data_IF_513820333114
#
_entry.id   IF_513820333114
#
_cell.length_a   1.000
_cell.length_b   1.000
_cell.length_c   1.000
_cell.angle_alpha   90.00
_cell.angle_beta   90.00
_cell.angle_gamma   90.00
#
_symmetry.space_group_name_H-M   'P 1'
#
loop_
_entity.id
_entity.type
_entity.pdbx_description
1 polymer ?
#
# COMPACT_ATOMS: atom_id res chain seq x y z
N UNK A 1 -21.08 2.22 15.08
CA UNK A 1 -20.29 1.30 15.75
C UNK A 1 -21.34 0.60 16.71
N UNK A 2 -22.07 1.52 17.64
CA UNK A 2 -23.10 1.81 18.37
C UNK A 2 -24.26 0.79 17.73
N UNK A 3 -24.82 0.89 16.86
CA UNK A 3 -25.68 0.18 16.20
C UNK A 3 -25.28 -1.28 15.49
N UNK A 4 -23.81 -1.45 15.21
CA UNK A 4 -23.69 -2.90 15.10
C UNK A 4 -23.48 -3.81 15.83
N UNK A 5 -22.93 -3.24 17.21
CA UNK A 5 -23.26 -3.48 18.29
C UNK A 5 -24.36 -3.94 19.02
N UNK A 6 -25.47 -2.90 18.61
CA UNK A 6 -27.15 -3.84 19.21
C UNK A 6 -27.36 -4.54 18.34
N UNK A 7 -26.80 -4.66 16.99
CA UNK A 7 -27.30 -5.51 16.24
C UNK A 7 -26.91 -6.97 16.96
N UNK A 8 -25.76 -7.01 17.34
CA UNK A 8 -24.99 -8.60 17.53
C UNK A 8 -23.92 -8.78 16.86
N UNK A 9 -23.71 -7.87 15.93
CA UNK A 9 -22.81 -7.76 14.71
C UNK A 9 -21.14 -7.53 15.04
N UNK A 10 -20.47 -8.97 15.23
CA UNK A 10 -19.53 -9.27 16.31
C UNK A 10 -18.03 -9.09 15.02
N UNK A 11 -16.90 -9.19 15.15
CA UNK A 11 -15.81 -9.43 14.40
C UNK A 11 -15.78 -8.03 13.33
N UNK A 12 -16.63 -6.90 13.16
CA UNK A 12 -16.33 -6.15 12.25
C UNK A 12 -15.38 -5.28 12.37
N UNK A 13 -14.35 -5.28 11.47
CA UNK A 13 -12.93 -3.76 11.69
C UNK A 13 -12.93 -2.66 11.59
N UNK A 14 -12.46 -2.33 12.73
CA UNK A 14 -11.99 -0.94 12.72
C UNK A 14 -10.73 -0.71 12.04
N UNK A 15 -10.97 -0.37 10.90
CA UNK A 15 -9.81 0.42 10.39
C UNK A 15 -8.60 1.21 10.31
N UNK A 16 -7.61 1.65 10.69
CA UNK A 16 -7.46 3.33 10.57
C UNK A 16 -5.70 3.39 9.73
N UNK A 17 -5.83 4.00 9.36
CA UNK A 17 -4.53 4.41 8.64
C UNK A 17 -3.41 5.00 9.26
N UNK A 18 -2.22 4.44 9.70
CA UNK A 18 -1.26 5.27 10.65
C UNK A 18 -0.43 6.36 9.83
N UNK A 19 -0.09 7.44 10.57
CA UNK A 19 -0.33 8.53 10.31
C UNK A 19 1.00 9.24 11.75
N UNK A 20 2.06 10.11 11.59
CA UNK A 20 2.75 10.52 12.58
C UNK A 20 1.66 11.32 13.73
N UNK A 21 0.39 11.72 13.17
CA UNK A 21 -0.53 12.46 14.40
C UNK A 21 -1.37 11.41 14.81
N UNK A 22 -1.22 9.86 14.38
CA UNK A 22 -2.19 9.08 15.44
C UNK A 22 -1.41 7.72 15.71
N UNK A 23 -0.26 7.91 15.47
CA UNK A 23 0.33 5.86 16.08
C UNK A 23 0.73 6.88 17.45
N UNK A 24 0.65 7.83 17.97
CA UNK A 24 1.11 7.87 19.84
C UNK A 24 -0.82 7.62 20.38
N UNK A 25 -1.48 7.35 19.41
CA UNK A 25 -2.86 6.51 20.17
C UNK A 25 -3.60 5.48 19.75
N UNK A 26 -1.92 4.66 19.29
CA UNK A 26 -2.45 3.17 18.91
C UNK A 26 -3.12 2.47 19.71
N UNK A 27 -2.78 2.29 21.37
CA UNK A 27 -3.68 2.02 22.64
C UNK A 27 -4.92 2.30 22.47
N UNK A 28 -5.35 3.62 22.69
CA UNK A 28 -6.99 4.05 22.20
C UNK A 28 -7.89 3.13 21.39
N UNK A 29 -6.77 3.05 19.80
CA UNK A 29 -7.56 2.93 19.04
C UNK A 29 -7.71 0.75 19.20
N UNK A 30 -6.74 0.66 20.19
CA UNK A 30 -7.08 -1.14 20.44
C UNK A 30 -7.84 -1.09 21.50
N UNK A 31 -8.18 -0.78 22.63
CA UNK A 31 -9.16 -0.23 23.29
C UNK A 31 -10.51 0.25 22.95
N UNK A 32 -10.59 0.91 22.09
CA UNK A 32 -12.20 0.80 20.94
C UNK A 32 -12.33 -0.09 20.38
N UNK A 33 -11.51 -0.59 19.79
CA UNK A 33 -11.61 -2.12 19.11
C UNK A 33 -12.49 -3.17 20.00
N UNK A 34 -11.46 -3.66 20.84
CA UNK A 34 -11.69 -4.00 21.95
C UNK A 34 -13.02 -3.82 22.50
N UNK A 35 -13.55 -2.32 22.82
CA UNK A 35 -14.94 -2.43 23.24
C UNK A 35 -15.98 -2.64 22.47
N UNK A 36 -15.77 -2.48 21.52
CA UNK A 36 -16.91 -2.83 20.51
C UNK A 36 -16.86 -4.46 20.07
N UNK A 37 -15.92 -5.22 20.70
CA UNK A 37 -15.74 -6.59 20.01
C UNK A 37 -15.06 -6.81 18.56
N UNK A 38 -14.76 -5.57 18.08
CA UNK A 38 -14.46 -5.11 16.91
C UNK A 38 -12.83 -5.93 16.87
N UNK A 39 -12.54 -6.16 15.53
CA UNK A 39 -10.97 -6.76 15.02
C UNK A 39 -10.37 -5.01 14.51
N UNK A 40 -9.22 -4.64 15.26
CA UNK A 40 -8.34 -3.55 14.30
C UNK A 40 -7.72 -4.40 13.25
N UNK A 41 -7.69 -3.06 12.81
CA UNK A 41 -6.83 -3.50 11.49
C UNK A 41 -6.15 -1.79 11.38
N UNK A 42 -4.91 -2.12 11.46
CA UNK A 42 -3.76 -0.87 11.14
C UNK A 42 -3.16 -0.72 9.49
N UNK A 43 -3.23 -0.37 8.94
CA UNK A 43 -2.70 0.03 7.76
C UNK A 43 -1.77 1.76 7.55
N UNK A 44 -0.53 1.39 6.92
CA UNK A 44 0.00 2.20 6.41
C UNK A 44 -0.40 3.27 5.40
N UNK A 45 0.04 4.88 5.89
CA UNK A 45 -0.67 5.77 5.04
C UNK A 45 0.57 5.65 3.26
N UNK A 46 -0.70 5.46 2.23
CA UNK A 46 0.04 5.71 0.84
C UNK A 46 -0.31 6.65 0.22
N UNK A 47 0.95 7.44 0.03
CA UNK A 47 -0.03 8.63 -0.88
C UNK A 47 -0.94 8.99 -2.22
N UNK A 48 -1.38 8.34 -2.22
CA UNK A 48 -2.47 7.73 -3.43
C UNK A 48 -3.13 8.93 -3.43
N UNK A 49 -3.86 9.61 -4.83
CA UNK A 49 -4.91 10.32 -4.82
C UNK A 49 -3.95 11.64 -3.94
N UNK A 50 -5.27 12.77 -3.64
CA UNK A 50 -4.88 13.73 -2.80
C UNK A 50 -3.55 13.55 -1.41
N UNK A 51 -3.74 12.34 -1.24
CA UNK A 51 -2.50 11.27 -0.33
C UNK A 51 -1.34 12.10 -0.76
N UNK A 52 -1.08 12.41 -2.20
CA UNK A 52 0.20 12.80 -2.89
C UNK A 52 0.74 14.58 -1.99
N UNK A 53 0.05 15.21 -2.38
CA UNK A 53 -0.06 16.43 -1.54
C UNK A 53 0.58 16.43 -0.09
N UNK A 54 -0.17 15.41 0.70
CA UNK A 54 0.01 15.11 2.22
C UNK A 54 1.05 14.48 2.41
N UNK A 55 2.22 13.83 1.81
CA UNK A 55 3.45 12.91 2.35
C UNK A 55 3.70 13.68 3.48
N UNK A 56 4.38 14.75 2.93
CA UNK A 56 5.60 15.29 3.90
C UNK A 56 4.69 15.66 5.58
N UNK A 57 3.54 16.16 5.43
CA UNK A 57 2.62 16.36 6.38
C UNK A 57 2.20 14.84 7.57
N UNK A 58 2.05 13.65 6.97
CA UNK A 58 1.34 12.76 7.49
C UNK A 58 2.20 11.09 7.60
N UNK A 59 3.05 11.51 6.46
CA UNK A 59 4.15 9.98 6.66
C UNK A 59 4.88 9.96 8.26
N UNK A 60 4.77 8.69 8.89
CA UNK A 60 5.75 8.49 10.08
C UNK A 60 6.91 8.91 10.51
N UNK A 61 7.49 9.48 11.13
CA UNK A 61 9.38 9.79 11.44
C UNK A 61 9.57 8.37 11.67
N UNK A 62 11.08 8.19 11.91
CA UNK A 62 11.71 6.95 11.86
C UNK A 62 11.37 6.26 12.99
N UNK A 63 11.08 7.15 14.34
CA UNK A 63 10.82 6.60 15.65
C UNK A 63 9.72 6.31 15.56
N UNK A 64 8.63 6.93 15.09
CA UNK A 64 7.37 6.45 15.21
C UNK A 64 7.30 5.04 14.20
N UNK A 65 8.05 4.90 13.49
CA UNK A 65 7.83 3.36 12.39
C UNK A 65 8.64 2.27 14.24
N UNK A 66 9.83 2.83 14.23
CA UNK A 66 10.16 1.59 15.33
C UNK A 66 8.82 1.19 16.36
N UNK A 67 8.66 2.42 16.72
CA UNK A 67 7.19 2.66 17.94
C UNK A 67 6.14 1.73 17.79
N UNK A 68 5.34 1.68 16.16
CA UNK A 68 4.52 1.05 15.88
C UNK A 68 5.13 -0.82 15.61
N UNK A 69 6.08 -0.41 15.44
CA UNK A 69 6.91 -1.86 15.42
C UNK A 69 7.03 -2.74 15.94
N UNK A 70 7.79 -2.20 17.33
CA UNK A 70 7.61 -2.81 19.01
C UNK A 70 5.75 -2.92 19.49
N UNK A 71 5.08 -2.13 19.04
CA UNK A 71 3.58 -2.41 19.60
C UNK A 71 3.25 -3.43 18.84
N UNK A 72 3.28 -3.11 17.54
CA UNK A 72 2.80 -4.69 16.89
C UNK A 72 3.31 -6.40 17.26
N UNK A 73 4.29 -6.15 17.35
CA UNK A 73 4.67 -7.03 17.91
C UNK A 73 4.54 -7.51 19.38
N UNK A 74 4.45 -6.51 20.60
CA UNK A 74 3.17 -7.32 21.35
C UNK A 74 1.95 -7.46 21.20
N UNK A 75 1.50 -6.65 19.96
CA UNK A 75 -0.34 -7.24 19.57
C UNK A 75 -0.32 -7.98 18.78
N UNK A 76 -0.37 -9.02 18.14
CA UNK A 76 -0.21 -9.89 16.98
C UNK A 76 -1.56 -10.40 16.52
N UNK A 77 -2.35 -9.89 17.71
CA UNK A 77 -3.87 -10.05 17.29
C UNK A 77 -4.52 -9.19 16.27
N UNK A 78 -3.53 -8.00 16.04
CA UNK A 78 -3.98 -7.04 14.99
C UNK A 78 -3.57 -6.89 13.35
N UNK A 79 -4.63 -6.93 12.52
CA UNK A 79 -4.32 -7.22 11.19
C UNK A 79 -3.76 -5.94 10.31
N UNK A 80 -2.50 -6.57 10.14
CA UNK A 80 -1.91 -5.88 9.19
C UNK A 80 -2.17 -5.67 7.35
N UNK A 81 -2.26 -6.91 7.12
CA UNK A 81 -2.36 -7.17 6.07
C UNK A 81 -0.85 -7.15 5.26
N UNK A 82 -1.14 -5.97 4.24
CA UNK A 82 -0.07 -6.00 2.76
C UNK A 82 1.09 -4.31 3.44
N UNK A 83 0.55 -3.99 5.14
CA UNK A 83 0.73 -2.35 4.69
C UNK A 83 2.20 -2.47 5.70
N UNK A 84 2.87 -3.39 6.43
CA UNK A 84 4.29 -3.11 7.43
C UNK A 84 5.08 -3.84 6.93
N UNK A 85 5.41 -4.63 5.64
CA UNK A 85 6.47 -5.22 5.40
C UNK A 85 7.99 -4.56 5.53
N UNK A 86 8.11 -3.49 5.10
CA UNK A 86 9.23 -2.49 4.99
C UNK A 86 9.89 -2.57 6.99
N UNK A 87 8.94 -2.62 7.61
CA UNK A 87 9.19 -3.31 9.17
C UNK A 87 9.95 -4.36 9.47
N UNK A 88 9.74 -5.15 8.87
CA UNK A 88 10.67 -6.32 8.94
C UNK A 88 12.26 -6.46 8.93
N UNK A 89 12.69 -5.23 8.10
CA UNK A 89 14.08 -5.00 8.24
C UNK A 89 14.74 -4.80 9.61
N UNK A 90 14.05 -4.17 10.92
CA UNK A 90 14.04 -3.95 12.07
C UNK A 90 14.26 -5.19 13.05
N UNK A 91 13.83 -6.76 12.47
CA UNK A 91 14.32 -7.97 13.11
C UNK A 91 13.49 -8.76 12.83
N UNK A 92 11.98 -9.29 13.96
CA UNK A 92 11.31 -10.81 13.46
C UNK A 92 10.25 -9.69 12.19
N UNK A 93 9.81 -10.78 11.85
CA UNK A 93 8.93 -11.03 10.58
C UNK A 93 7.58 -10.26 11.21
N UNK A 94 6.63 -9.35 10.70
CA UNK A 94 5.20 -8.89 11.34
C UNK A 94 4.51 -10.23 11.02
N UNK A 95 3.54 -10.97 11.60
CA UNK A 95 2.76 -11.52 10.89
C UNK A 95 1.68 -10.71 9.85
N UNK A 96 1.81 -11.57 8.33
CA UNK A 96 1.29 -10.97 6.84
C UNK A 96 2.28 -11.52 6.05
N UNK A 97 2.32 -10.21 5.22
CA UNK A 97 3.17 -10.82 3.99
C UNK A 97 4.16 -9.82 3.94
N UNK A 98 5.49 -10.43 3.75
CA UNK A 98 6.30 -9.79 3.87
C UNK A 98 6.85 -9.09 2.62
N UNK A 99 6.35 -9.39 1.71
CA UNK A 99 6.28 -8.83 0.25
C UNK A 99 5.38 -8.24 -0.32
N UNK A 100 5.01 -7.03 -1.49
CA UNK A 100 4.55 -6.51 -2.38
C UNK A 100 3.96 -7.79 -3.05
N UNK A 101 2.17 -7.89 -2.71
CA UNK A 101 1.21 -8.88 -3.40
C UNK A 101 0.68 -7.93 -4.72
N UNK A 102 1.20 -7.11 -5.02
CA UNK A 102 0.57 -6.76 -6.74
C UNK A 102 1.02 -7.36 -7.82
N UNK A 103 -0.87 -7.81 -8.15
CA UNK A 103 -0.33 -9.05 -9.59
C UNK A 103 0.49 -10.34 -9.17
N UNK A 104 0.21 -10.55 -7.93
CA UNK A 104 1.31 -11.72 -6.93
C UNK A 104 -0.26 -12.70 -6.38
N UNK A 105 -0.81 -11.65 -5.36
CA UNK A 105 -1.94 -12.58 -4.28
C UNK A 105 -3.25 -11.39 -4.61
N UNK A 106 -3.18 -10.01 -5.14
CA UNK A 106 -3.94 -8.99 -5.19
C UNK A 106 -3.77 -8.08 -6.14
N UNK A 107 -5.08 -7.84 -6.34
CA UNK A 107 -5.15 -6.77 -7.89
C UNK A 107 -6.74 -6.18 -7.17
N UNK A 108 -6.99 -5.13 -7.93
CA UNK A 108 -8.18 -4.11 -8.18
C UNK A 108 -8.55 -4.74 -9.55
N UNK A 109 -10.44 -4.58 -9.37
CA UNK A 109 -11.44 -4.57 -10.52
C UNK A 109 -12.12 -3.30 -10.30
N UNK A 110 -11.79 -2.66 -11.09
CA UNK A 110 -12.44 -1.19 -10.93
C UNK A 110 -14.10 -0.88 -11.30
N UNK A 111 -14.56 0.18 -10.89
CA UNK A 111 -16.08 -0.17 -11.44
C UNK A 111 -16.23 -0.18 -12.87
N UNK A 112 -16.07 0.06 -14.09
CA UNK A 112 -15.87 -0.23 -15.05
C UNK A 112 -15.31 -1.60 -15.90
N UNK A 113 -14.52 -2.33 -14.76
CA UNK A 113 -14.26 -3.59 -15.10
C UNK A 113 -12.47 -4.15 -15.81
N UNK A 114 -11.91 -2.22 -15.44
CA UNK A 114 -9.96 -2.57 -15.75
C UNK A 114 -9.76 -2.87 -14.30
N UNK A 115 -8.69 -3.60 -14.84
CA UNK A 115 -7.67 -4.71 -13.80
C UNK A 115 -6.35 -4.09 -13.37
N UNK A 116 -6.12 -3.40 -12.51
CA UNK A 116 -5.25 -2.63 -11.96
C UNK A 116 -4.26 -4.09 -10.81
N UNK A 117 -2.97 -4.15 -10.93
CA UNK A 117 -1.67 -4.62 -9.96
C UNK A 117 -2.60 -4.43 -8.43
N UNK A 118 -2.09 -2.94 -8.42
CA UNK A 118 -2.23 -2.63 -6.90
C UNK A 118 -3.49 -1.77 -6.52
N UNK A 119 -4.27 -2.05 -5.53
CA UNK A 119 -5.19 -0.88 -5.61
C UNK A 119 -5.39 -0.08 -4.89
N UNK A 120 -4.01 0.36 -4.63
CA UNK A 120 -3.60 1.82 -4.24
C UNK A 120 -2.82 2.58 -5.42
N UNK A 121 -2.97 2.29 -6.94
CA UNK A 121 -1.78 2.68 -8.20
C UNK A 121 -3.10 2.50 -8.96
N UNK A 122 -4.47 3.39 -9.22
CA UNK A 122 -5.08 3.20 -10.53
C UNK A 122 -4.27 4.39 -11.83
N UNK A 123 -3.37 3.63 -12.36
CA UNK A 123 -2.35 4.81 -13.59
C UNK A 123 -2.67 3.18 -14.48
N UNK A 124 -2.11 3.72 -15.56
CA UNK A 124 -2.11 2.91 -16.84
C UNK A 124 -0.75 2.20 -16.67
N UNK A 125 0.30 2.57 -15.87
CA UNK A 125 1.52 1.60 -15.89
C UNK A 125 1.21 0.36 -15.14
N UNK A 126 0.18 0.14 -14.02
CA UNK A 126 -0.66 -0.76 -13.55
C UNK A 126 -1.76 -1.71 -14.08
N UNK A 127 -2.08 -1.10 -15.19
CA UNK A 127 -3.62 -1.58 -15.85
C UNK A 127 -2.85 -2.86 -16.58
N UNK A 128 -3.44 -4.41 -16.04
CA UNK A 128 -3.14 -5.15 -16.56
C UNK A 128 -4.58 -5.79 -17.94
N UNK A 129 -5.52 -4.94 -17.85
CA UNK A 129 -6.70 -5.55 -18.80
C UNK A 129 -7.82 -4.77 -18.20
N UNK A 130 -8.62 -5.58 -19.24
CA UNK A 130 -10.28 -5.73 -18.37
C UNK A 130 -11.55 -7.00 -18.66
N UNK A 131 -11.53 -6.83 -17.33
CA UNK A 131 -12.79 -8.66 -17.25
C UNK A 131 -13.71 -8.01 -18.25
N UNK A 132 -14.09 -7.45 -19.17
CA UNK A 132 -14.71 -7.17 -20.25
C UNK A 132 -14.50 -7.44 -21.55
N UNK A 133 -12.91 -7.91 -21.36
CA UNK A 133 -12.22 -8.57 -22.78
C UNK A 133 -13.24 -10.42 -23.09
N UNK A 134 -12.12 -10.42 -24.05
CA UNK A 134 -12.11 -12.28 -24.27
C UNK A 134 -11.03 -13.06 -23.42
N UNK A 135 -12.31 -13.58 -22.49
CA UNK A 135 -11.04 -14.90 -21.77
C UNK A 135 -11.39 -14.14 -19.96
N UNK A 136 -11.78 -12.50 -20.11
CA UNK A 136 -12.34 -12.10 -18.74
C UNK A 136 -11.48 -12.24 -17.69
N UNK A 137 -11.65 -11.83 -16.64
CA UNK A 137 -10.57 -12.23 -15.02
C UNK A 137 -9.75 -13.10 -15.36
N UNK A 138 -10.32 -14.12 -15.92
CA UNK A 138 -8.79 -15.26 -15.85
C UNK A 138 -7.32 -15.22 -16.53
N UNK A 139 -7.84 -14.44 -18.08
CA UNK A 139 -7.11 -14.46 -18.65
C UNK A 139 -5.83 -13.69 -18.20
N UNK A 140 -7.01 -12.26 -18.10
CA UNK A 140 -6.14 -10.97 -17.11
C UNK A 140 -4.94 -11.52 -15.76
N UNK A 141 -5.58 -12.69 -15.52
CA UNK A 141 -4.93 -13.21 -13.70
C UNK A 141 -4.14 -14.01 -14.42
N UNK A 142 -4.44 -14.70 -15.18
CA UNK A 142 -3.04 -16.05 -15.52
C UNK A 142 -2.13 -15.13 -16.78
N UNK A 143 -2.77 -14.46 -17.72
CA UNK A 143 -1.78 -14.30 -18.73
C UNK A 143 -1.38 -12.94 -19.26
N UNK A 144 -1.91 -11.56 -18.15
CA UNK A 144 -1.35 -10.51 -18.84
C UNK A 144 0.15 -10.34 -18.26
N UNK A 145 0.49 -9.62 -19.52
CA UNK A 145 1.85 -8.78 -19.62
C UNK A 145 2.71 -8.55 -18.33
N UNK A 146 1.79 -7.87 -17.61
CA UNK A 146 2.22 -6.92 -16.53
C UNK A 146 2.10 -8.33 -15.41
N UNK A 147 1.30 -8.68 -15.04
CA UNK A 147 1.45 -9.99 -13.90
C UNK A 147 2.47 -10.71 -13.80
N UNK A 148 2.40 -11.32 -15.03
CA UNK A 148 3.70 -11.98 -15.67
C UNK A 148 5.02 -11.59 -14.93
N UNK A 149 5.04 -10.70 -15.17
CA UNK A 149 6.62 -9.74 -15.10
C UNK A 149 6.38 -9.57 -13.57
N UNK A 150 5.63 -9.13 -13.00
CA UNK A 150 5.63 -8.71 -11.68
C UNK A 150 5.40 -10.11 -10.73
N UNK A 151 5.39 -11.57 -11.47
CA UNK A 151 5.57 -12.62 -10.42
C UNK A 151 7.00 -13.24 -10.97
N UNK A 152 7.30 -12.37 -11.80
CA UNK A 152 9.24 -12.92 -12.00
C UNK A 152 10.32 -12.90 -10.68
N UNK A 153 11.00 -13.84 -10.22
CA UNK A 153 12.06 -13.16 -9.23
C UNK A 153 12.09 -11.81 -9.21
N UNK A 154 12.61 -10.97 -8.54
CA UNK A 154 12.57 -9.73 -8.25
C UNK A 154 13.60 -9.34 -8.35
N UNK A 155 14.90 -8.28 -8.90
CA UNK A 155 15.78 -8.10 -8.49
C UNK A 155 15.98 -7.25 -6.95
N UNK A 156 16.74 -7.45 -5.84
CA UNK A 156 17.08 -6.45 -5.07
C UNK A 156 17.51 -5.33 -5.35
N UNK A 157 17.78 -5.04 -6.80
CA UNK A 157 18.23 -3.37 -7.02
C UNK A 157 18.88 -2.87 -6.18
N UNK A 158 18.41 -1.75 -5.79
CA UNK A 158 19.65 -0.72 -4.80
C UNK A 158 19.59 -1.39 -3.49
N UNK A 159 18.62 -2.48 -2.91
CA UNK A 159 18.71 -3.18 -1.92
C UNK A 159 19.50 -4.49 -2.11
N UNK A 160 20.44 -4.60 -2.95
CA UNK A 160 20.85 -6.27 -3.26
C UNK A 160 22.25 -6.32 -2.00
N UNK A 161 22.92 -4.37 -1.33
CA UNK A 161 23.54 -4.45 -0.37
C UNK A 161 23.55 -4.49 0.64
N UNK A 162 21.98 -4.44 0.94
CA UNK A 162 21.35 -4.30 1.92
C UNK A 162 21.53 -5.25 3.52
N UNK A 163 21.69 -6.65 3.41
CA UNK A 163 21.04 -7.20 3.79
C UNK A 163 20.34 -7.49 4.63
N UNK A 164 19.29 -6.81 4.38
CA UNK A 164 17.75 -7.30 4.83
C UNK A 164 16.65 -7.54 4.25
N UNK A 165 17.09 -7.08 2.43
CA UNK A 165 16.45 -7.33 1.92
C UNK A 165 15.02 -8.85 1.80
N UNK A 166 16.10 -10.29 2.33
CA UNK A 166 14.69 -11.42 2.47
C UNK A 166 13.73 -10.52 3.27
N UNK A 167 14.06 -10.18 4.58
CA UNK A 167 12.84 -9.72 5.15
C UNK A 167 11.88 -8.67 4.78
N UNK A 168 12.13 -7.39 3.83
CA UNK A 168 11.31 -6.68 3.60
C UNK A 168 11.12 -7.03 1.93
N UNK A 169 11.89 -7.45 0.96
CA UNK A 169 11.95 -7.08 -0.43
C UNK A 169 11.88 -6.05 -0.83
N UNK A 170 12.28 -4.94 -0.16
CA UNK A 170 12.44 -3.58 -1.04
C UNK A 170 11.16 -2.66 -0.79
N UNK A 171 9.91 -3.26 0.02
CA UNK A 171 9.11 -2.66 0.92
C UNK A 171 8.14 -2.76 -1.06
N UNK A 172 7.31 -1.70 -0.42
CA UNK A 172 5.92 -1.03 -1.27
C UNK A 172 6.09 -0.28 -2.28
N UNK A 173 5.94 -1.09 -3.43
CA UNK A 173 5.35 -0.43 -4.95
C UNK A 173 4.98 0.74 -5.27
N UNK A 174 3.52 0.90 -4.33
CA UNK A 174 2.75 2.23 -4.65
C UNK A 174 3.26 3.25 -3.94
N UNK A 175 4.13 3.04 -2.69
CA UNK A 175 4.96 4.06 -1.87
C UNK A 175 5.98 4.94 -3.00
N UNK A 176 6.62 4.03 -3.67
CA UNK A 176 7.81 4.13 -4.39
C UNK A 176 7.14 4.90 -6.05
N UNK A 177 6.49 4.29 -6.53
CA UNK A 177 5.49 5.29 -7.55
C UNK A 177 5.41 6.63 -7.16
N UNK A 178 4.19 6.91 -6.01
CA UNK A 178 4.08 8.22 -5.68
C UNK A 178 5.05 9.38 -4.88
N UNK A 179 6.02 8.55 -4.15
CA UNK A 179 7.31 9.45 -4.22
C UNK A 179 8.35 9.35 -5.10
N UNK A 180 7.99 9.14 -6.33
CA UNK A 180 9.03 9.12 -7.41
C UNK A 180 10.53 8.51 -7.21
N UNK A 181 10.44 7.14 -6.56
CA UNK A 181 11.37 6.24 -6.64
C UNK A 181 11.10 5.41 -7.17
N UNK A 182 12.29 5.37 -8.24
CA UNK A 182 11.91 4.09 -9.24
C UNK A 182 11.89 2.38 -7.99
N UNK A 183 11.21 1.20 -9.04
CA UNK A 183 10.48 0.40 -8.67
C UNK A 183 11.91 -0.50 -7.99
N UNK A 184 12.90 -0.46 -8.46
CA UNK A 184 13.81 -1.12 -8.03
C UNK A 184 14.86 -0.25 -7.00
N UNK A 185 14.23 0.78 -6.57
CA UNK A 185 14.66 1.48 -5.07
C UNK A 185 14.74 1.14 -3.89
N UNK A 186 14.70 1.80 -2.52
CA UNK A 186 13.92 1.70 -1.38
C UNK A 186 12.83 1.82 -1.04
N UNK A 187 12.23 1.35 -0.49
CA UNK A 187 11.08 1.59 -0.13
C UNK A 187 10.85 3.36 0.64
N UNK A 188 10.21 4.34 0.09
CA UNK A 188 10.34 5.70 0.55
C UNK A 188 10.23 5.81 2.42
N UNK A 189 9.90 4.68 3.12
CA UNK A 189 9.51 4.77 4.70
C UNK A 189 10.90 3.63 4.95
N UNK A 190 11.80 3.27 4.45
CA UNK A 190 12.75 2.59 4.55
C UNK A 190 13.67 2.46 5.99
N UNK A 191 13.00 1.51 7.01
CA UNK A 191 13.83 2.35 8.40
C UNK A 191 15.23 2.09 9.10
N UNK A 192 15.88 1.95 7.75
CA UNK A 192 17.41 2.00 7.64
C UNK A 192 17.83 2.95 6.81
N UNK A 193 17.16 4.21 6.61
CA UNK A 193 17.41 5.56 6.14
C UNK A 193 17.89 5.63 4.70
N UNK A 194 17.17 4.23 3.79
CA UNK A 194 17.68 4.58 2.54
C UNK A 194 16.68 5.12 1.55
N UNK A 195 15.29 4.89 1.88
CA UNK A 195 14.39 6.06 1.36
C UNK A 195 14.31 7.57 1.45
N UNK A 196 14.88 8.17 2.57
CA UNK A 196 14.73 9.24 2.91
C UNK A 196 16.16 9.66 1.38
N UNK A 197 17.17 9.05 1.42
CA UNK A 197 18.68 9.46 0.28
C UNK A 197 17.48 9.08 -0.90
N UNK A 198 17.10 8.65 -1.26
CA UNK A 198 16.69 8.18 -2.49
C UNK A 198 15.78 9.51 -2.73
N UNK A 199 14.32 9.66 -2.10
CA UNK A 199 13.72 10.90 -1.99
C UNK A 199 14.16 12.01 -2.68
N UNK A 200 15.44 12.21 -1.21
CA UNK A 200 16.24 13.58 -1.87
C UNK A 200 16.98 13.67 -3.19
N UNK A 201 17.48 12.59 -3.49
CA UNK A 201 17.71 12.31 -5.11
C UNK A 201 17.08 12.26 -6.28
N UNK A 202 16.09 12.03 -6.18
CA UNK A 202 14.35 12.68 -6.92
C UNK A 202 14.07 13.69 -6.73
N UNK A 203 13.74 14.29 -5.94
CA UNK A 203 13.57 15.61 -5.36
C UNK A 203 14.56 16.77 -6.51
N UNK A 204 15.73 16.51 -6.47
CA UNK A 204 17.09 17.24 -6.92
C UNK A 204 16.60 16.97 -8.31
N UNK A 205 16.01 16.00 -9.09
CA UNK A 205 15.34 15.66 -10.86
C UNK A 205 14.22 16.07 -10.55
N UNK A 206 13.38 16.32 -10.35
CA UNK A 206 11.69 16.45 -10.88
C UNK A 206 11.60 17.22 -12.20
N UNK A 207 10.62 15.46 -12.38
CA UNK A 207 9.85 15.69 -14.02
C UNK A 207 8.31 15.78 -13.14
N UNK A 208 7.51 16.48 -14.01
CA UNK A 208 6.14 16.45 -13.92
C UNK A 208 4.98 15.29 -12.96
N UNK A 209 4.47 16.62 -11.91
CA UNK A 209 3.37 15.07 -11.32
C UNK A 209 1.98 15.21 -11.82
N UNK A 210 1.74 15.30 -12.82
CA UNK A 210 0.66 15.20 -13.71
C UNK A 210 -0.19 13.76 -13.45
N UNK A 211 -0.95 13.11 -12.38
CA UNK A 211 -1.69 11.94 -12.24
C UNK A 211 -3.21 12.31 -12.39
N UNK A 212 -3.45 13.31 -13.23
CA UNK A 212 -5.15 13.82 -13.74
C UNK A 212 -5.22 12.73 -14.73
N UNK A 213 -6.14 11.63 -15.22
CA UNK A 213 -6.79 11.64 -16.17
C UNK A 213 -7.97 13.11 -16.22
N UNK A 214 -7.42 13.58 -17.74
CA UNK A 214 -8.66 14.76 -17.79
C UNK A 214 -9.92 14.39 -18.04
N UNK A 215 -10.98 14.90 -17.09
CA UNK A 215 -12.33 15.18 -17.45
C UNK A 215 -12.55 14.30 -18.36
N UNK A 216 -13.24 13.26 -18.61
CA UNK A 216 -14.22 12.85 -19.87
C UNK A 216 -15.42 13.69 -19.89
N UNK A 217 -14.88 14.74 -20.88
CA UNK A 217 -16.09 15.21 -21.52
C UNK A 217 -17.63 14.33 -21.59
N UNK A 218 -18.05 13.90 -20.92
CA UNK A 218 -19.74 13.34 -21.56
C UNK A 218 -20.19 14.02 -22.62
N UNK A 219 -20.06 13.50 -24.08
CA UNK A 219 -20.77 14.02 -25.02
C UNK A 219 -22.04 13.47 -25.17
N UNK A 220 -22.70 14.84 -25.31
CA UNK A 220 -24.22 14.50 -25.56
C UNK A 220 -24.79 13.46 -25.92
N UNK A 221 -25.46 12.88 -25.56
CA UNK A 221 -26.32 11.71 -26.77
C UNK A 221 -27.02 12.34 -28.01
N UNK A 222 -26.70 11.73 -29.20
CA UNK A 222 -27.43 12.36 -30.39
C UNK A 222 -28.60 12.21 -30.45
N UNK A 223 -29.80 13.24 -30.70
CA UNK A 223 -30.63 13.00 -30.62
C UNK A 223 -30.78 12.89 -32.28
N UNK A 224 -31.68 11.31 -32.43
CA UNK A 224 -32.22 10.50 -33.44
C UNK A 224 -33.12 9.34 -32.86
#
# INVERSE_FOLDING_TARGET
MEHLQAAGFEGFKISVVMTRHNIPQVDEFKAMADHYGAQLRLTRFRPSGRGADSWEALHPSDQQQRELYHWLMDHPDVLTGDSFFHLSALGEALPGLNLCGAGRVVCLIDPVGDVYACPFVLHDEFLAGSVRDDGGFQKVWQESDLFTELREPQSAGACASCGHFDACQGGCMAAKFFTGIPLDGPDPECVLGHGEEAMDSVARAAVSKDHSRTTVVLGRKPAS
#
